data_IF_989849067137
#
_entry.id   IF_989849067137
#
_cell.length_a   1.000
_cell.length_b   1.000
_cell.length_c   1.000
_cell.angle_alpha   90.00
_cell.angle_beta   90.00
_cell.angle_gamma   90.00
#
_symmetry.space_group_name_H-M   'P 1'
#
loop_
_entity.id
_entity.type
_entity.pdbx_description
1 polymer ?
#
# COMPACT_ATOMS: atom_id res chain seq x y z
N UNK A 1 -26.39 16.23 -53.77
CA UNK A 1 -27.86 15.77 -52.94
C UNK A 1 -27.00 14.28 -51.94
N UNK A 2 -26.84 14.31 -50.54
CA UNK A 2 -26.68 14.10 -50.03
C UNK A 2 -25.61 13.70 -49.18
N UNK A 3 -25.30 15.02 -48.00
CA UNK A 3 -24.75 15.20 -46.66
C UNK A 3 -24.38 13.85 -45.92
N UNK A 4 -23.59 13.95 -45.65
CA UNK A 4 -22.90 13.37 -43.86
C UNK A 4 -22.13 14.06 -43.59
N UNK A 5 -22.65 14.45 -41.96
CA UNK A 5 -22.07 15.43 -41.00
C UNK A 5 -21.94 14.33 -40.22
N UNK A 6 -20.64 13.96 -39.46
CA UNK A 6 -20.58 14.08 -37.94
C UNK A 6 -19.66 14.37 -37.41
N UNK A 7 -18.55 15.19 -37.12
CA UNK A 7 -17.91 15.39 -36.36
C UNK A 7 -17.91 15.36 -34.93
N UNK A 8 -17.56 13.94 -33.96
CA UNK A 8 -17.74 13.48 -32.68
C UNK A 8 -16.41 14.12 -32.14
N UNK A 9 -17.18 15.32 -31.31
CA UNK A 9 -16.52 16.34 -30.32
C UNK A 9 -16.56 15.09 -29.16
N UNK A 10 -15.49 14.98 -29.19
CA UNK A 10 -15.00 13.85 -27.61
C UNK A 10 -14.81 14.92 -26.72
N UNK A 11 -16.07 15.57 -25.88
CA UNK A 11 -15.91 16.74 -24.80
C UNK A 11 -15.18 16.17 -23.46
N UNK A 12 -14.54 17.47 -22.97
CA UNK A 12 -13.30 17.25 -21.66
C UNK A 12 -13.95 17.13 -20.53
N UNK A 13 -15.28 16.52 -20.68
CA UNK A 13 -15.83 16.40 -19.32
C UNK A 13 -14.77 15.28 -18.21
N UNK A 14 -14.23 14.20 -19.21
CA UNK A 14 -13.47 12.59 -18.41
C UNK A 14 -11.97 13.58 -17.50
N UNK A 15 -11.80 14.56 -18.61
CA UNK A 15 -10.49 14.98 -17.77
C UNK A 15 -10.82 15.32 -16.25
N UNK A 16 -11.83 16.14 -16.01
CA UNK A 16 -12.71 16.89 -14.67
C UNK A 16 -12.68 15.86 -13.54
N UNK A 17 -13.49 14.71 -14.18
CA UNK A 17 -14.08 13.61 -13.58
C UNK A 17 -12.73 12.79 -12.38
N UNK A 18 -11.83 12.72 -13.57
CA UNK A 18 -10.27 11.85 -12.59
C UNK A 18 -9.61 13.38 -11.86
N UNK A 19 -9.60 14.43 -11.90
CA UNK A 19 -9.18 15.42 -10.81
C UNK A 19 -9.96 15.84 -9.60
N UNK A 20 -11.21 15.33 -10.00
CA UNK A 20 -12.09 16.02 -8.49
C UNK A 20 -12.15 14.16 -7.93
N UNK A 21 -11.74 13.01 -8.02
CA UNK A 21 -11.77 12.03 -7.38
C UNK A 21 -10.13 12.09 -6.89
N UNK A 22 -9.13 12.43 -7.33
CA UNK A 22 -8.00 12.60 -7.10
C UNK A 22 -8.03 13.78 -5.96
N UNK A 23 -8.60 14.74 -5.86
CA UNK A 23 -8.65 16.12 -4.92
C UNK A 23 -9.88 15.42 -3.81
N UNK A 24 -10.27 14.51 -3.93
CA UNK A 24 -11.48 13.94 -2.79
C UNK A 24 -10.63 12.72 -1.91
N UNK A 25 -9.18 12.02 -2.79
CA UNK A 25 -8.80 11.52 -1.78
C UNK A 25 -7.69 12.05 -1.38
N UNK A 26 -7.30 13.20 -1.58
CA UNK A 26 -6.30 13.91 -0.95
C UNK A 26 -6.63 14.78 0.29
N UNK A 27 -7.70 15.49 -0.16
CA UNK A 27 -8.68 16.37 1.01
C UNK A 27 -9.79 15.32 1.92
N UNK A 28 -10.22 13.72 1.58
CA UNK A 28 -10.53 12.68 2.21
C UNK A 28 -9.86 12.17 3.48
N UNK A 29 -8.53 12.26 3.78
CA UNK A 29 -7.63 12.08 4.41
C UNK A 29 -7.34 13.56 5.63
N UNK A 30 -8.05 14.23 5.64
CA UNK A 30 -7.94 15.05 6.44
C UNK A 30 -9.15 16.08 7.09
N UNK A 31 -10.09 15.45 6.01
CA UNK A 31 -11.08 16.57 6.81
C UNK A 31 -12.76 16.48 6.72
N UNK A 32 -12.91 14.91 6.45
CA UNK A 32 -14.45 14.60 6.21
C UNK A 32 -13.99 14.14 7.60
N UNK A 33 -15.51 13.78 8.71
CA UNK A 33 -15.93 12.76 9.49
C UNK A 33 -16.27 11.75 8.95
N UNK A 34 -15.47 10.57 8.86
CA UNK A 34 -16.47 8.91 8.72
C UNK A 34 -17.68 9.48 8.71
N UNK A 35 -18.27 8.63 8.38
CA UNK A 35 -20.10 8.41 8.30
C UNK A 35 -19.93 7.43 9.52
N UNK A 36 -20.67 8.65 10.65
CA UNK A 36 -20.84 8.18 11.96
C UNK A 36 -22.13 6.90 11.96
N UNK A 37 -21.65 5.33 11.53
CA UNK A 37 -22.40 4.41 12.01
C UNK A 37 -22.78 4.49 13.46
N UNK A 38 -23.64 4.85 14.28
CA UNK A 38 -24.09 4.53 16.05
C UNK A 38 -24.63 3.64 15.98
N UNK A 39 -23.57 2.58 16.61
CA UNK A 39 -24.38 1.36 17.34
C UNK A 39 -24.77 1.73 18.51
N UNK A 40 -25.47 0.87 19.26
CA UNK A 40 -26.13 0.77 20.30
C UNK A 40 -25.95 -0.45 20.94
N UNK A 41 -25.22 -0.81 21.87
CA UNK A 41 -25.22 -2.05 22.52
C UNK A 41 -25.18 -2.19 24.17
N UNK A 42 -25.86 -3.12 24.69
CA UNK A 42 -25.94 -3.87 25.90
C UNK A 42 -25.12 -4.06 26.59
N UNK A 43 -24.09 -3.71 27.63
CA UNK A 43 -23.12 -4.34 28.49
C UNK A 43 -23.80 -4.43 29.91
N UNK A 44 -23.59 -5.85 30.19
CA UNK A 44 -24.25 -6.03 31.33
C UNK A 44 -22.53 -6.51 32.29
N UNK A 45 -23.00 -5.32 33.26
CA UNK A 45 -22.23 -5.05 34.39
C UNK A 45 -22.50 -5.63 35.37
N UNK A 46 -22.27 -6.18 36.57
CA UNK A 46 -22.89 -6.27 37.90
C UNK A 46 -24.30 -6.05 38.16
N UNK A 47 -25.11 -6.90 36.64
CA UNK A 47 -26.40 -6.72 37.28
C UNK A 47 -27.34 -5.51 36.46
N UNK A 48 -26.79 -4.63 36.09
CA UNK A 48 -27.00 -3.69 35.46
C UNK A 48 -26.82 -3.75 33.90
N UNK A 49 -27.82 -2.90 33.29
CA UNK A 49 -27.46 -2.97 31.62
C UNK A 49 -27.15 -1.57 31.13
N UNK A 50 -26.08 -1.12 30.69
CA UNK A 50 -25.74 -0.03 30.14
C UNK A 50 -25.77 -0.09 28.64
N UNK A 51 -26.61 0.95 28.14
CA UNK A 51 -26.39 1.28 26.56
C UNK A 51 -25.20 1.89 26.36
N UNK A 52 -24.33 1.55 25.23
CA UNK A 52 -22.96 1.73 25.24
C UNK A 52 -23.54 2.13 23.54
N UNK A 53 -23.18 3.70 22.94
CA UNK A 53 -23.34 3.98 21.69
C UNK A 53 -21.50 4.34 21.17
N UNK A 54 -21.50 3.81 20.44
CA UNK A 54 -20.41 3.95 19.68
C UNK A 54 -20.28 3.99 18.07
N UNK A 55 -18.90 4.97 17.59
CA UNK A 55 -19.04 4.90 15.88
C UNK A 55 -18.11 3.91 15.41
N UNK A 56 -18.20 3.82 14.35
CA UNK A 56 -16.71 3.05 13.45
C UNK A 56 -16.02 4.36 13.37
N UNK A 57 -14.89 3.49 13.53
CA UNK A 57 -13.31 4.30 13.20
C UNK A 57 -12.77 3.07 12.12
N UNK A 58 -12.36 3.74 11.05
CA UNK A 58 -12.01 2.18 9.88
C UNK A 58 -11.23 3.51 8.70
N UNK A 59 -9.68 3.34 8.25
CA UNK A 59 -9.30 3.53 7.33
C UNK A 59 -9.98 3.32 6.25
N UNK A 60 -9.93 2.33 6.15
CA UNK A 60 -10.73 2.01 4.62
C UNK A 60 -12.07 2.64 4.28
N UNK A 61 -11.97 3.82 3.75
CA UNK A 61 -12.83 4.68 3.51
C UNK A 61 -12.82 3.93 1.66
N UNK A 62 -12.21 3.13 1.26
CA UNK A 62 -12.34 3.22 -0.27
C UNK A 62 -13.14 2.28 -0.73
N UNK A 63 -14.19 1.83 0.58
CA UNK A 63 -15.46 1.17 -0.45
C UNK A 63 -16.73 1.63 1.34
N UNK A 64 -17.39 2.51 0.59
CA UNK A 64 -18.67 2.61 1.08
C UNK A 64 -19.36 1.81 1.11
N UNK A 65 -19.61 0.27 0.33
CA UNK A 65 -20.44 -0.83 0.74
C UNK A 65 -19.67 -1.30 1.70
N UNK A 66 -18.62 -0.76 2.35
CA UNK A 66 -18.13 -2.08 3.44
C UNK A 66 -18.89 -1.69 4.36
N UNK A 67 -19.60 -0.39 4.39
CA UNK A 67 -20.36 -0.40 5.99
C UNK A 67 -22.01 -0.88 5.86
N UNK A 68 -21.74 -1.84 7.00
CA UNK A 68 -22.86 -3.15 7.20
C UNK A 68 -24.04 -2.04 7.71
N UNK A 69 -25.28 -2.83 7.00
CA UNK A 69 -26.80 -2.19 7.30
C UNK A 69 -26.82 -2.60 8.95
N UNK A 70 -26.67 -4.01 8.92
CA UNK A 70 -26.66 -4.49 10.41
C UNK A 70 -25.48 -5.48 11.11
N UNK A 71 -25.97 -5.16 12.72
CA UNK A 71 -24.65 -5.41 13.14
C UNK A 71 -25.26 -6.60 14.41
N UNK A 72 -24.30 -7.64 14.41
CA UNK A 72 -24.78 -8.50 15.50
C UNK A 72 -23.57 -8.97 16.66
N UNK A 73 -24.05 -8.32 18.06
CA UNK A 73 -23.43 -8.49 19.44
C UNK A 73 -23.38 -9.36 19.72
N UNK A 74 -22.09 -10.20 19.69
CA UNK A 74 -21.36 -11.66 20.58
C UNK A 74 -20.32 -10.93 21.52
N UNK A 75 -20.72 -12.06 22.51
CA UNK A 75 -19.40 -12.31 23.93
C UNK A 75 -19.10 -13.42 24.08
N UNK A 76 -18.46 -13.93 24.95
CA UNK A 76 -18.27 -14.80 25.12
C UNK A 76 -16.92 -15.99 24.11
N UNK A 77 -17.12 -17.11 24.26
CA UNK A 77 -16.46 -18.28 23.83
C UNK A 77 -17.49 -17.97 21.87
N UNK A 78 -17.82 -17.92 21.25
CA UNK A 78 -18.18 -18.16 20.09
C UNK A 78 -17.69 -19.00 18.84
N UNK A 79 -18.09 -19.62 18.31
CA UNK A 79 -17.81 -20.44 16.86
C UNK A 79 -17.46 -20.25 15.89
N UNK A 80 -16.72 -19.58 15.24
CA UNK A 80 -16.46 -19.14 13.89
C UNK A 80 -17.34 -19.55 12.22
N UNK A 81 -17.32 -21.17 13.10
CA UNK A 81 -19.05 -21.70 11.94
C UNK A 81 -20.36 -21.38 11.94
N UNK A 82 -20.59 -20.88 13.20
CA UNK A 82 -21.77 -19.75 13.45
C UNK A 82 -21.95 -18.71 13.20
N UNK A 83 -21.06 -17.82 13.20
CA UNK A 83 -20.93 -16.01 12.74
C UNK A 83 -20.76 -16.31 11.15
N UNK A 84 -19.97 -17.43 10.47
CA UNK A 84 -19.82 -16.85 9.14
C UNK A 84 -20.93 -16.53 8.41
N UNK A 85 -22.21 -17.41 8.68
CA UNK A 85 -22.84 -17.13 7.56
C UNK A 85 -23.79 -15.67 7.88
N UNK A 86 -23.70 -14.95 9.01
CA UNK A 86 -24.12 -13.33 9.03
C UNK A 86 -23.11 -12.87 8.68
N UNK A 87 -21.66 -12.69 8.17
CA UNK A 87 -20.53 -11.94 7.86
C UNK A 87 -21.19 -12.15 5.94
N UNK A 88 -21.34 -13.41 6.10
CA UNK A 88 -21.77 -13.71 4.34
C UNK A 88 -22.58 -12.59 3.76
N UNK A 89 -24.11 -12.71 4.56
CA UNK A 89 -24.95 -12.17 4.52
C UNK A 89 -24.80 -10.11 4.82
N UNK A 90 -23.49 -9.80 4.84
CA UNK A 90 -22.71 -8.72 4.91
C UNK A 90 -23.04 -7.73 5.92
N UNK A 91 -23.47 -8.64 7.00
CA UNK A 91 -23.75 -7.90 8.51
C UNK A 91 -22.33 -7.75 9.34
N UNK A 92 -21.94 -6.66 10.27
CA UNK A 92 -21.06 -6.57 11.06
C UNK A 92 -21.14 -7.15 12.29
N UNK A 93 -20.21 -7.98 13.01
CA UNK A 93 -20.10 -8.83 14.40
C UNK A 93 -19.45 -7.91 15.12
N UNK A 94 -19.81 -7.22 16.00
CA UNK A 94 -19.11 -6.42 17.66
C UNK A 94 -19.19 -6.95 18.19
N UNK A 95 -17.97 -7.73 18.77
CA UNK A 95 -17.73 -8.32 19.87
C UNK A 95 -17.33 -8.00 20.54
N UNK A 96 -18.11 -8.03 22.05
CA UNK A 96 -17.81 -7.20 23.44
C UNK A 96 -17.55 -8.19 24.01
N UNK A 97 -16.14 -7.88 24.53
CA UNK A 97 -15.58 -8.85 25.90
C UNK A 97 -13.84 -9.00 25.25
N UNK A 98 -13.73 -10.38 25.87
CA UNK A 98 -12.25 -10.61 26.15
C UNK A 98 -11.21 -10.28 24.73
N UNK A 99 -10.29 -9.48 24.35
CA UNK A 99 -9.70 -9.70 23.34
C UNK A 99 -9.30 -10.83 22.83
N UNK A 100 -8.77 -11.46 23.56
CA UNK A 100 -7.83 -13.50 23.30
C UNK A 100 -9.08 -14.29 22.79
N UNK A 101 -10.08 -13.82 22.96
CA UNK A 101 -11.31 -14.53 22.65
C UNK A 101 -11.83 -13.98 20.80
N UNK A 102 -11.75 -12.66 20.97
CA UNK A 102 -12.05 -12.27 19.64
C UNK A 102 -10.83 -12.61 18.80
N UNK A 103 -9.78 -12.97 19.35
CA UNK A 103 -8.32 -12.91 18.42
C UNK A 103 -8.84 -14.49 17.99
N UNK A 104 -8.88 -14.97 19.09
CA UNK A 104 -9.56 -16.87 18.67
C UNK A 104 -10.90 -16.85 17.89
N UNK A 105 -11.78 -16.27 17.97
CA UNK A 105 -12.86 -16.34 16.74
C UNK A 105 -12.05 -15.42 15.18
N UNK A 106 -11.55 -14.07 15.69
CA UNK A 106 -10.90 -13.93 14.50
C UNK A 106 -10.03 -15.05 13.43
N UNK A 107 -9.17 -15.85 14.06
CA UNK A 107 -7.87 -17.01 13.58
C UNK A 107 -9.14 -18.38 13.17
N UNK A 108 -10.42 -18.32 13.80
CA UNK A 108 -11.36 -19.62 13.27
C UNK A 108 -11.93 -18.74 12.16
N UNK A 109 -12.10 -17.12 11.96
CA UNK A 109 -13.11 -17.01 10.73
C UNK A 109 -12.13 -17.02 9.47
N UNK A 110 -10.97 -16.49 9.98
CA UNK A 110 -9.23 -16.86 8.57
C UNK A 110 -9.15 -18.29 8.25
N UNK A 111 -9.59 -18.86 8.90
CA UNK A 111 -9.46 -20.27 8.73
C UNK A 111 -10.49 -21.18 7.91
N UNK A 112 -12.09 -20.35 8.65
CA UNK A 112 -12.98 -20.60 7.49
C UNK A 112 -13.46 -19.99 6.56
N UNK A 113 -12.92 -18.85 6.12
CA UNK A 113 -12.94 -18.21 4.73
C UNK A 113 -11.69 -18.52 4.02
N UNK A 114 -10.75 -18.79 4.74
CA UNK A 114 -9.65 -18.98 4.17
C UNK A 114 -9.73 -20.57 3.63
N UNK A 115 -10.55 -21.39 3.69
CA UNK A 115 -10.75 -22.67 2.78
C UNK A 115 -10.76 -22.03 1.32
N UNK A 116 -10.12 -22.23 0.25
CA UNK A 116 -10.36 -22.52 -1.28
C UNK A 116 -11.78 -23.46 -1.19
N UNK A 117 -12.91 -23.22 -1.69
CA UNK A 117 -14.08 -23.81 -2.11
C UNK A 117 -13.34 -24.41 -3.51
N UNK A 118 -13.08 -26.16 -3.17
CA UNK A 118 -12.85 -26.43 -4.52
C UNK A 118 -13.74 -26.90 -5.97
N UNK A 119 -14.60 -25.88 -5.73
CA UNK A 119 -16.04 -25.42 -6.46
C UNK A 119 -15.06 -23.69 -7.35
N UNK A 120 -14.07 -23.21 -7.00
CA UNK A 120 -13.81 -22.07 -7.30
C UNK A 120 -12.32 -22.55 -8.81
N UNK A 121 -12.07 -23.71 -9.00
CA UNK A 121 -11.13 -24.21 -9.27
C UNK A 121 -11.80 -25.08 -10.16
N UNK A 122 -11.85 -25.14 -11.08
CA UNK A 122 -12.39 -26.33 -12.45
C UNK A 122 -10.82 -26.45 -12.74
N UNK A 123 -10.77 -28.29 -12.97
CA UNK A 123 -9.40 -28.68 -13.42
C UNK A 123 -8.09 -28.05 -13.71
N UNK A 124 -7.25 -27.33 -12.86
CA UNK A 124 -6.08 -26.36 -12.85
C UNK A 124 -5.50 -26.63 -14.26
N UNK A 125 -5.58 -27.42 -14.91
CA UNK A 125 -4.51 -28.07 -16.07
C UNK A 125 -4.27 -26.82 -17.04
N UNK A 126 -5.13 -26.43 -17.69
CA UNK A 126 -5.11 -25.52 -18.90
C UNK A 126 -5.75 -23.81 -18.29
N UNK A 127 -5.68 -23.26 -16.87
CA UNK A 127 -6.14 -21.93 -16.41
C UNK A 127 -5.13 -21.07 -16.91
N UNK A 128 -5.22 -20.13 -17.22
CA UNK A 128 -3.22 -19.17 -17.65
C UNK A 128 -3.26 -18.65 -16.10
N UNK A 129 -2.05 -18.22 -16.08
CA UNK A 129 -1.48 -17.84 -14.96
C UNK A 129 -2.11 -16.69 -14.61
N UNK A 130 -2.46 -15.50 -15.30
CA UNK A 130 -2.98 -14.48 -15.35
C UNK A 130 -4.33 -14.68 -14.32
N UNK A 131 -5.28 -15.45 -15.01
CA UNK A 131 -6.23 -15.96 -13.94
C UNK A 131 -6.16 -16.49 -13.03
N UNK A 132 -5.46 -17.67 -12.64
CA UNK A 132 -5.05 -17.80 -11.79
C UNK A 132 -4.53 -17.18 -10.56
N UNK A 133 -3.47 -15.67 -11.12
CA UNK A 133 -3.62 -14.90 -9.80
C UNK A 133 -4.87 -14.20 -9.49
N UNK A 134 -5.78 -13.42 -10.87
CA UNK A 134 -7.03 -12.92 -10.02
C UNK A 134 -7.72 -13.72 -9.51
N UNK A 135 -7.93 -15.02 -9.47
CA UNK A 135 -8.50 -15.47 -8.48
C UNK A 135 -8.15 -15.34 -7.46
N UNK A 136 -6.85 -15.65 -6.94
CA UNK A 136 -5.79 -15.99 -6.00
C UNK A 136 -6.05 -14.52 -4.96
N UNK A 137 -6.09 -13.46 -6.22
CA UNK A 137 -5.92 -12.01 -5.13
C UNK A 137 -7.65 -11.60 -5.23
N UNK A 138 -8.64 -12.23 -5.97
CA UNK A 138 -10.26 -11.89 -5.74
C UNK A 138 -10.71 -12.72 -4.23
N UNK A 139 -9.73 -13.79 -3.69
CA UNK A 139 -9.67 -14.71 -3.08
C UNK A 139 -9.10 -14.15 -1.44
N UNK A 140 -8.43 -13.16 -1.59
CA UNK A 140 -7.51 -12.55 -1.10
C UNK A 140 -8.35 -11.05 -0.20
N UNK A 141 -9.07 -10.47 -1.32
CA UNK A 141 -9.83 -9.62 -1.20
C UNK A 141 -11.03 -9.89 -0.57
N UNK A 142 -11.71 -11.03 -0.86
CA UNK A 142 -13.01 -11.44 -0.40
C UNK A 142 -12.79 -11.92 1.22
N UNK A 143 -12.02 -12.51 1.69
CA UNK A 143 -11.23 -12.48 2.85
C UNK A 143 -10.74 -11.49 3.96
N UNK A 144 -10.33 -10.36 3.38
CA UNK A 144 -9.88 -9.33 3.77
C UNK A 144 -11.44 -8.81 3.90
N UNK A 145 -12.15 -8.61 3.34
CA UNK A 145 -13.54 -7.80 3.34
C UNK A 145 -14.70 -8.38 4.52
N UNK A 146 -14.33 -10.10 4.24
CA UNK A 146 -15.23 -10.80 5.78
C UNK A 146 -14.27 -10.24 6.80
N UNK A 147 -13.20 -10.68 6.80
CA UNK A 147 -11.90 -10.08 8.30
C UNK A 147 -12.21 -8.60 9.12
N UNK A 148 -12.79 -7.82 7.97
CA UNK A 148 -13.15 -6.48 8.13
C UNK A 148 -14.44 -6.68 9.09
N UNK A 149 -15.15 -7.28 8.87
CA UNK A 149 -16.64 -7.38 9.44
C UNK A 149 -16.86 -7.85 10.99
N UNK A 150 -15.79 -8.40 11.64
CA UNK A 150 -15.27 -8.61 12.91
C UNK A 150 -14.76 -7.20 13.39
N UNK A 151 -15.64 -6.65 14.00
CA UNK A 151 -15.16 -5.59 14.77
C UNK A 151 -15.30 -5.09 16.58
N UNK A 152 -14.47 -4.60 17.17
CA UNK A 152 -13.73 -4.27 18.75
C UNK A 152 -14.12 -3.40 19.01
N UNK A 153 -14.79 -3.12 20.39
CA UNK A 153 -15.27 -1.51 21.20
C UNK A 153 -14.25 -1.56 21.15
N UNK A 154 -13.20 -0.05 21.45
CA UNK A 154 -12.07 0.83 22.03
C UNK A 154 -13.24 2.00 22.76
N UNK A 155 -12.67 2.18 23.68
CA UNK A 155 -13.02 2.86 24.80
C UNK A 155 -12.09 4.61 24.64
N UNK A 156 -12.99 5.41 25.54
CA UNK A 156 -11.97 6.75 25.68
C UNK A 156 -10.79 6.30 25.73
N UNK A 157 -10.03 7.62 24.95
CA UNK A 157 -7.98 7.60 25.48
C UNK A 157 -8.01 6.38 24.89
N UNK A 158 -8.36 5.73 23.57
CA UNK A 158 -8.23 4.63 23.04
C UNK A 158 -7.81 3.36 23.94
N UNK A 159 -8.42 3.38 25.06
CA UNK A 159 -8.25 1.59 25.82
C UNK A 159 -9.44 0.89 24.93
N UNK A 160 -8.77 -0.24 25.14
CA UNK A 160 -9.09 -1.03 24.78
C UNK A 160 -10.28 -1.50 26.17
N UNK A 161 -11.66 -1.32 26.35
CA UNK A 161 -12.94 -2.07 27.08
C UNK A 161 -12.57 -3.16 26.96
N UNK A 162 -13.43 -3.91 28.40
CA UNK A 162 -13.37 -5.53 28.93
C UNK A 162 -12.47 -6.31 28.12
N UNK A 163 -11.18 -5.57 27.99
CA UNK A 163 -9.57 -6.86 27.94
C UNK A 163 -9.18 -7.15 29.33
N UNK A 164 -9.10 -8.86 29.54
CA UNK A 164 -8.30 -8.75 30.57
C UNK A 164 -7.25 -8.31 30.62
N UNK A 165 -6.31 -8.19 31.97
CA UNK A 165 -5.41 -7.97 31.96
C UNK A 165 -4.13 -7.98 31.43
N UNK A 166 -3.99 -9.05 30.49
CA UNK A 166 -2.92 -9.46 29.85
C UNK A 166 -3.14 -9.58 28.15
N UNK A 167 -4.62 -8.27 27.84
CA UNK A 167 -4.08 -8.04 26.36
C UNK A 167 -2.87 -7.21 26.43
N UNK A 168 -1.95 -7.57 25.04
CA UNK A 168 -1.23 -7.03 24.37
C UNK A 168 -1.78 -5.34 24.99
N UNK A 169 -1.27 -3.90 25.47
CA UNK A 169 -1.72 -2.95 25.33
C UNK A 169 -1.00 -2.56 23.63
N UNK A 170 -2.17 -2.34 22.90
CA UNK A 170 -2.26 -1.72 21.39
C UNK A 170 -1.44 -0.34 22.43
N UNK A 171 0.09 0.30 21.83
CA UNK A 171 0.14 1.33 22.34
C UNK A 171 -0.83 2.63 21.87
N UNK A 172 -1.32 2.87 22.76
CA UNK A 172 -2.40 4.20 22.84
C UNK A 172 -1.90 5.30 22.15
N UNK A 173 -0.45 5.49 21.84
CA UNK A 173 0.35 6.87 20.67
C UNK A 173 -0.10 6.06 19.25
N UNK A 174 -0.41 4.94 18.93
CA UNK A 174 -0.66 3.98 17.46
C UNK A 174 -2.02 4.73 17.28
N UNK A 175 -2.72 4.61 18.30
CA UNK A 175 -4.51 4.85 17.47
C UNK A 175 -4.33 6.16 17.68
N UNK A 176 -3.87 6.67 18.59
CA UNK A 176 -3.72 8.57 19.32
C UNK A 176 -3.52 9.48 18.00
N UNK A 177 -1.95 8.61 17.26
CA UNK A 177 -1.34 9.20 16.10
C UNK A 177 -2.19 9.11 14.73
N UNK A 178 -3.54 8.06 14.31
CA UNK A 178 -4.29 7.29 13.36
C UNK A 178 -5.39 8.15 13.97
N UNK A 179 -6.10 8.29 14.94
CA UNK A 179 -7.21 8.80 14.68
C UNK A 179 -7.40 9.89 15.36
N UNK A 180 -6.60 10.43 16.07
CA UNK A 180 -6.71 11.81 17.16
C UNK A 180 -7.30 11.41 18.71
N UNK A 181 -7.74 12.58 19.10
CA UNK A 181 -7.50 11.95 20.81
C UNK A 181 -9.65 12.13 20.42
N UNK A 182 -9.68 11.03 21.04
CA UNK A 182 -11.37 10.19 20.98
C UNK A 182 -11.68 9.94 22.46
N UNK A 183 -12.63 11.06 22.94
CA UNK A 183 -13.66 11.13 24.39
C UNK A 183 -14.94 10.27 23.94
N UNK A 184 -15.33 9.46 23.10
CA UNK A 184 -16.37 8.74 23.13
C UNK A 184 -15.25 7.38 22.94
N UNK A 185 -16.77 6.19 23.14
CA UNK A 185 -16.17 4.94 22.78
C UNK A 185 -16.38 4.55 21.22
N UNK A 186 -15.53 4.11 20.68
CA UNK A 186 -15.50 3.46 19.03
C UNK A 186 -15.76 2.13 18.81
N UNK A 187 -15.70 1.63 17.39
CA UNK A 187 -15.76 0.19 17.38
C UNK A 187 -14.59 0.20 15.88
N UNK A 188 -13.56 -0.74 15.46
CA UNK A 188 -12.75 -0.60 14.95
C UNK A 188 -13.15 -1.92 14.45
N UNK A 189 -12.47 -2.39 13.59
CA UNK A 189 -12.19 -3.99 12.70
C UNK A 189 -10.58 -4.49 13.36
N UNK A 190 -10.86 -5.64 14.00
CA UNK A 190 -9.93 -6.29 14.86
C UNK A 190 -8.94 -6.32 14.23
N UNK A 191 -8.58 -6.76 12.72
CA UNK A 191 -7.50 -6.86 11.53
C UNK A 191 -7.30 -5.95 11.56
N UNK A 192 -7.29 -4.09 11.61
CA UNK A 192 -6.54 -3.34 11.67
C UNK A 192 -6.06 -3.10 13.03
N UNK A 193 -6.63 -3.26 14.26
CA UNK A 193 -5.95 -3.20 15.18
C UNK A 193 -4.66 -4.15 14.98
N UNK A 194 -4.76 -5.38 14.89
CA UNK A 194 -3.62 -6.45 14.61
C UNK A 194 -2.59 -5.89 13.81
N UNK A 195 -2.84 -5.09 12.29
CA UNK A 195 -1.90 -4.84 11.14
C UNK A 195 -1.20 -3.62 12.09
N UNK A 196 -1.84 -2.69 12.75
CA UNK A 196 -1.46 -1.81 13.95
C UNK A 196 -0.33 -2.16 14.81
N UNK A 197 -0.41 -3.25 15.42
CA UNK A 197 0.17 -3.67 16.30
C UNK A 197 1.37 -4.24 15.73
N UNK A 198 1.09 -5.09 14.40
CA UNK A 198 2.33 -5.49 13.89
C UNK A 198 3.31 -4.35 12.96
N UNK A 199 2.67 -3.12 12.50
CA UNK A 199 3.51 -2.02 12.27
C UNK A 199 4.12 -1.38 13.14
N UNK A 200 3.63 -1.48 14.22
CA UNK A 200 4.57 -0.93 15.78
C UNK A 200 6.09 -1.08 15.83
N UNK A 201 5.71 -2.98 15.70
CA UNK A 201 6.67 -3.47 16.00
C UNK A 201 7.93 -3.29 14.87
N UNK A 202 7.76 -3.18 13.64
CA UNK A 202 8.52 -2.95 12.39
C UNK A 202 8.89 -1.14 12.58
N UNK A 203 8.00 0.21 13.26
CA UNK A 203 8.54 1.14 13.53
C UNK A 203 9.84 1.00 14.71
N UNK A 204 9.20 0.46 15.61
CA UNK A 204 10.10 -0.12 16.67
C UNK A 204 11.42 -0.30 16.35
N UNK A 205 11.42 -1.30 16.13
CA UNK A 205 12.59 -2.36 16.12
C UNK A 205 13.44 -1.81 14.28
N UNK A 206 13.02 -1.33 13.46
CA UNK A 206 13.42 -0.80 12.08
C UNK A 206 13.63 -2.30 10.98
N UNK A 207 14.37 -2.11 10.13
CA UNK A 207 14.44 -2.70 8.88
C UNK A 207 15.87 -2.26 8.71
N UNK A 208 17.15 -3.09 9.38
CA UNK A 208 18.03 -2.99 8.87
C UNK A 208 18.57 -2.72 7.85
N UNK A 209 19.31 -1.88 7.17
CA UNK A 209 19.70 -1.50 5.86
C UNK A 209 21.57 -1.51 5.35
N UNK A 210 21.64 -2.65 4.80
CA UNK A 210 23.57 -2.97 5.01
C UNK A 210 23.91 -2.15 3.86
N UNK A 211 23.41 -1.09 3.15
CA UNK A 211 24.13 -0.63 2.21
C UNK A 211 24.28 1.04 3.00
N UNK A 212 23.34 1.36 4.31
CA UNK A 212 24.03 2.68 4.82
C UNK A 212 24.63 1.87 6.57
N UNK A 213 24.43 0.41 6.75
CA UNK A 213 24.69 0.60 8.25
C UNK A 213 24.11 0.84 8.87
N UNK A 214 22.43 1.13 9.03
CA UNK A 214 21.92 1.79 9.91
C UNK A 214 20.35 0.98 9.59
N UNK A 215 19.57 1.40 10.03
CA UNK A 215 17.86 1.17 10.12
C UNK A 215 17.03 2.51 9.73
N UNK A 216 15.86 1.35 8.54
CA UNK A 216 14.97 2.38 8.45
C UNK A 216 13.42 1.81 8.94
N UNK A 217 13.11 2.85 9.64
CA UNK A 217 11.48 2.42 10.58
C UNK A 217 10.06 2.66 9.87
N UNK A 218 9.42 2.02 9.26
CA UNK A 218 7.98 2.31 8.28
C UNK A 218 7.14 2.14 9.58
N UNK A 219 5.76 3.22 9.22
CA UNK A 219 5.15 3.64 10.10
C UNK A 219 3.67 2.48 9.32
N UNK A 220 2.73 2.58 9.95
CA UNK A 220 1.32 1.47 9.55
C UNK A 220 0.66 2.63 8.56
N UNK A 221 0.39 1.47 7.45
CA UNK A 221 0.53 1.77 5.93
C UNK A 221 1.53 2.31 5.45
N UNK A 222 2.12 2.19 5.80
CA UNK A 222 4.13 2.14 4.78
C UNK A 222 4.59 1.28 4.13
N UNK A 223 4.41 1.35 2.92
CA UNK A 223 5.66 -0.25 2.65
C UNK A 223 6.85 -0.25 3.32
N UNK A 224 7.06 -1.70 4.15
CA UNK A 224 8.20 -1.70 4.92
C UNK A 224 9.46 -2.19 3.75
N UNK A 225 10.43 -1.38 3.47
CA UNK A 225 11.56 -1.99 2.80
C UNK A 225 12.05 -3.55 3.20
N UNK A 226 11.37 -4.45 3.43
CA UNK A 226 11.86 -5.92 3.68
C UNK A 226 12.72 -6.41 1.89
N UNK A 227 12.51 -5.91 0.93
CA UNK A 227 13.22 -5.76 -0.40
C UNK A 227 14.27 -5.07 -0.74
N UNK A 228 15.41 -5.62 -0.77
CA UNK A 228 16.09 -4.40 -0.66
C UNK A 228 17.34 -4.92 -1.85
N UNK A 229 16.99 -5.54 -2.44
CA UNK A 229 18.03 -6.09 -4.01
C UNK A 229 18.27 -5.14 -4.62
N UNK A 230 17.33 -3.75 -4.81
CA UNK A 230 17.15 -3.05 -6.27
C UNK A 230 18.01 -1.65 -5.31
N UNK A 231 18.02 -1.80 -4.09
CA UNK A 231 19.53 -1.03 -3.74
C UNK A 231 20.77 -1.09 -4.01
N UNK A 232 21.25 -2.24 -4.30
CA UNK A 232 22.56 -2.60 -5.47
C UNK A 232 22.56 -2.27 -6.39
N UNK A 233 21.11 -2.39 -7.39
CA UNK A 233 21.34 -1.58 -8.45
C UNK A 233 21.77 -0.03 -8.80
N UNK A 234 20.80 0.65 -7.65
CA UNK A 234 21.39 1.64 -7.39
C UNK A 234 22.82 2.23 -6.96
N UNK A 235 23.17 1.35 -6.58
CA UNK A 235 24.80 1.10 -5.87
C UNK A 235 25.73 1.21 -7.24
N UNK A 236 25.01 0.53 -8.37
CA UNK A 236 25.67 0.02 -9.16
C UNK A 236 26.50 0.92 -10.66
N UNK A 237 25.33 2.00 -10.50
CA UNK A 237 25.30 2.95 -12.08
C UNK A 237 26.09 4.20 -11.05
N UNK A 238 26.70 4.50 -12.53
CA UNK A 238 27.22 5.87 -12.51
C UNK A 238 26.33 6.96 -12.08
N UNK A 239 26.39 7.90 -11.09
CA UNK A 239 25.37 8.94 -10.69
C UNK A 239 25.59 10.00 -12.23
N UNK A 240 24.76 10.63 -12.78
CA UNK A 240 24.29 12.03 -13.63
C UNK A 240 25.04 12.49 -12.75
N UNK A 241 26.30 13.77 -13.23
CA UNK A 241 26.66 14.51 -11.99
C UNK A 241 26.42 15.91 -12.67
N UNK A 242 26.21 17.10 -12.54
CA UNK A 242 25.97 18.36 -12.91
C UNK A 242 27.28 19.10 -13.48
N UNK A 243 27.09 20.06 -13.94
CA UNK A 243 28.65 21.15 -14.38
C UNK A 243 29.42 21.22 -12.62
N UNK A 244 28.55 21.75 -12.05
CA UNK A 244 29.56 22.37 -10.44
C UNK A 244 29.46 20.88 -9.96
N UNK A 245 29.66 19.56 -10.62
CA UNK A 245 30.12 18.18 -9.39
C UNK A 245 28.86 18.06 -8.51
N UNK A 246 27.46 18.47 -8.38
CA UNK A 246 26.91 18.13 -7.48
C UNK A 246 25.25 17.42 -8.06
N UNK A 247 24.82 16.95 -7.42
CA UNK A 247 23.92 16.50 -8.02
C UNK A 247 22.31 16.13 -6.83
N UNK A 248 21.28 16.80 -7.90
CA UNK A 248 19.95 16.74 -7.13
C UNK A 248 19.00 15.46 -7.69
N UNK A 249 18.52 15.06 -6.93
CA UNK A 249 17.72 13.70 -7.04
C UNK A 249 16.48 13.93 -6.65
N UNK A 250 15.16 13.44 -7.14
CA UNK A 250 13.59 13.45 -6.88
C UNK A 250 13.87 11.85 -6.72
N UNK A 251 13.20 11.43 -5.46
CA UNK A 251 12.43 10.11 -5.09
C UNK A 251 11.35 9.65 -5.63
N UNK A 252 10.37 9.55 -6.32
CA UNK A 252 9.13 9.33 -6.37
C UNK A 252 8.10 8.41 -5.83
N UNK A 253 7.53 8.65 -4.88
CA UNK A 253 6.51 7.55 -4.47
C UNK A 253 7.74 6.90 -3.31
N UNK A 254 8.97 8.33 -2.75
CA UNK A 254 9.81 8.02 -1.56
C UNK A 254 9.28 7.05 -0.33
N UNK A 255 8.34 6.63 -0.24
CA UNK A 255 7.63 5.88 0.93
C UNK A 255 8.54 5.98 2.19
N UNK A 256 9.42 4.91 2.24
CA UNK A 256 10.05 5.44 4.19
C UNK A 256 11.36 6.16 3.55
N UNK A 257 12.14 6.65 2.73
CA UNK A 257 12.52 7.51 2.56
C UNK A 257 14.11 6.66 2.05
N UNK A 258 13.72 4.79 2.17
CA UNK A 258 14.82 4.67 1.41
C UNK A 258 15.92 4.92 0.58
N UNK A 259 15.60 5.31 -0.73
CA UNK A 259 15.94 5.53 -2.20
C UNK A 259 16.86 6.96 -1.32
N UNK A 260 16.22 7.71 -1.45
CA UNK A 260 16.79 8.84 -0.77
C UNK A 260 18.31 9.13 0.28
N UNK A 261 17.81 8.20 1.40
CA UNK A 261 19.06 7.97 2.13
C UNK A 261 19.91 7.55 1.67
N UNK A 262 19.65 6.34 1.25
CA UNK A 262 20.94 5.60 0.41
C UNK A 262 21.89 6.25 -0.79
N UNK A 263 21.01 7.16 -1.44
CA UNK A 263 21.70 7.91 -2.48
C UNK A 263 22.52 8.95 -1.67
N UNK A 264 21.73 9.73 -0.80
CA UNK A 264 22.62 10.94 -0.47
C UNK A 264 23.99 10.06 0.53
N UNK A 265 23.66 9.09 1.00
CA UNK A 265 24.96 8.72 2.53
C UNK A 265 26.18 8.26 1.65
N UNK A 266 25.58 7.59 0.29
CA UNK A 266 26.83 5.98 -0.42
C UNK A 266 26.79 6.53 -1.64
N UNK A 267 26.09 7.66 -3.03
CA UNK A 267 26.20 8.06 -4.20
C UNK A 267 26.27 9.69 -4.48
N UNK A 268 26.97 10.38 -3.21
CA UNK A 268 27.40 11.92 -3.39
C UNK A 268 25.95 12.48 -3.60
N UNK A 269 24.69 12.39 -3.80
CA UNK A 269 23.40 13.06 -4.22
C UNK A 269 23.90 14.21 -2.75
N UNK A 270 23.71 15.16 -3.41
CA UNK A 270 23.73 16.30 -2.97
C UNK A 270 22.70 17.05 -1.97
N UNK A 271 20.96 16.88 -2.97
CA UNK A 271 19.83 17.52 -2.36
C UNK A 271 18.89 16.67 -2.82
N UNK A 272 18.23 15.94 -2.13
CA UNK A 272 17.07 14.95 -2.40
C UNK A 272 15.58 15.37 -1.98
N UNK A 273 14.63 15.49 -3.21
CA UNK A 273 12.96 15.99 -2.57
C UNK A 273 12.47 14.42 -3.05
N UNK A 274 12.14 14.33 -1.89
CA UNK A 274 11.11 12.63 -1.89
C UNK A 274 9.85 13.04 -2.01
N UNK A 275 8.74 12.61 -3.12
CA UNK A 275 7.20 12.89 -3.01
C UNK A 275 6.10 10.97 -2.75
N UNK A 276 5.47 11.42 -2.13
CA UNK A 276 4.41 10.28 -1.97
C UNK A 276 3.10 11.03 -1.86
N UNK A 277 2.39 10.25 -2.67
CA UNK A 277 0.77 10.78 -2.06
C UNK A 277 0.53 10.61 -0.63
N UNK A 278 0.33 9.22 -0.32
CA UNK A 278 0.42 8.80 0.93
C UNK A 278 0.80 9.77 2.13
N UNK A 279 0.08 11.08 2.98
CA UNK A 279 0.61 11.43 4.17
C UNK A 279 1.59 11.26 5.12
N UNK A 280 0.94 9.13 5.54
CA UNK A 280 2.10 8.81 6.36
C UNK A 280 3.53 8.46 5.95
N UNK A 281 3.24 7.86 4.45
CA UNK A 281 4.80 8.17 3.84
C UNK A 281 5.49 9.32 3.87
N UNK A 282 4.98 10.39 3.60
CA UNK A 282 5.72 12.07 3.52
C UNK A 282 6.28 12.30 5.23
N UNK A 283 5.58 11.93 6.07
CA UNK A 283 6.05 11.88 7.49
C UNK A 283 6.62 10.99 7.58
N UNK A 284 6.59 9.48 7.29
CA UNK A 284 7.56 8.40 7.77
C UNK A 284 8.95 8.67 6.74
N UNK A 285 9.10 9.04 5.58
CA UNK A 285 10.26 9.58 5.51
C UNK A 285 11.23 10.69 5.94
N UNK A 286 10.33 11.70 6.05
CA UNK A 286 10.85 12.85 6.74
C UNK A 286 11.45 12.42 8.62
N UNK A 287 10.49 11.69 8.73
CA UNK A 287 11.44 11.09 10.54
C UNK A 287 12.41 10.34 10.30
N UNK A 288 12.47 9.16 8.90
CA UNK A 288 13.74 8.23 9.10
C UNK A 288 14.82 9.41 8.47
N UNK A 289 14.81 10.66 7.50
CA UNK A 289 15.75 11.27 6.73
C UNK A 289 16.37 11.99 8.07
N UNK A 290 15.54 12.83 9.19
CA UNK A 290 16.15 13.33 10.17
C UNK A 290 16.63 12.58 11.36
N UNK A 291 16.30 11.20 11.15
CA UNK A 291 17.64 10.61 12.27
C UNK A 291 18.46 10.21 12.10
N UNK A 292 18.46 10.25 10.69
CA UNK A 292 19.58 9.96 9.83
C UNK A 292 20.72 10.93 9.55
N UNK A 293 20.29 12.32 9.85
CA UNK A 293 21.46 13.79 9.77
C UNK A 293 21.45 14.47 8.33
N UNK A 294 20.18 13.85 7.42
CA UNK A 294 19.84 14.34 6.42
C UNK A 294 19.02 15.47 6.00
N UNK A 295 18.13 15.82 7.70
CA UNK A 295 16.75 16.90 6.92
C UNK A 295 17.13 18.74 6.44
N UNK A 296 18.80 18.86 6.07
CA UNK A 296 19.11 20.15 6.28
C UNK A 296 19.15 19.57 4.53
N UNK A 297 18.97 18.63 3.62
CA UNK A 297 19.21 18.28 2.26
C UNK A 297 18.22 17.61 1.69
N UNK A 298 17.24 17.34 2.34
CA UNK A 298 16.30 16.07 1.99
C UNK A 298 14.84 17.10 2.34
N UNK A 299 14.37 17.28 1.17
CA UNK A 299 12.61 17.35 1.09
C UNK A 299 11.76 16.42 1.10
N UNK A 300 10.78 16.47 1.69
CA UNK A 300 9.61 15.53 0.93
C UNK A 300 8.33 16.17 1.10
N UNK A 301 7.43 16.14 0.22
CA UNK A 301 6.49 16.69 -0.52
C UNK A 301 5.25 15.78 -0.59
N UNK A 302 4.27 16.39 -0.12
CA UNK A 302 3.18 14.93 -0.30
C UNK A 302 2.59 16.00 -2.15
N UNK A 303 2.63 14.98 -2.82
CA UNK A 303 2.49 15.14 -4.27
C UNK A 303 1.88 13.55 -4.87
N UNK A 304 0.89 13.84 -5.89
CA UNK A 304 1.03 13.03 -6.63
C UNK A 304 1.60 12.66 -8.01
N UNK A 305 2.86 12.13 -7.50
CA UNK A 305 4.08 11.64 -8.45
C UNK A 305 4.83 12.70 -8.33
N UNK A 306 4.55 14.22 -8.96
CA UNK A 306 5.67 14.86 -9.08
C UNK A 306 5.29 16.09 -8.36
N UNK A 307 5.67 17.16 -7.81
CA UNK A 307 5.70 18.21 -7.47
C UNK A 307 5.32 19.31 -8.51
N UNK A 308 5.37 20.52 -8.41
CA UNK A 308 4.93 21.85 -9.55
C UNK A 308 6.44 21.73 -10.70
N UNK A 309 5.62 22.01 -12.01
CA UNK A 309 6.87 22.08 -12.69
C UNK A 309 7.98 22.55 -12.81
N UNK A 310 8.41 23.63 -11.75
CA UNK A 310 8.86 24.65 -11.77
C UNK A 310 10.45 23.70 -11.18
N UNK A 311 10.09 22.63 -10.44
CA UNK A 311 11.46 21.59 -9.65
C UNK A 311 12.56 20.42 -10.47
N UNK A 312 13.04 20.91 -10.72
CA UNK A 312 14.25 20.06 -11.93
C UNK A 312 15.32 19.29 -11.22
N UNK A 313 15.72 18.48 -11.93
CA UNK A 313 16.57 17.87 -10.79
C UNK A 313 17.84 16.94 -12.01
N UNK A 314 18.73 16.55 -11.22
CA UNK A 314 19.80 15.97 -12.51
C UNK A 314 19.42 14.40 -12.35
N UNK A 315 19.16 13.85 -11.42
CA UNK A 315 18.54 12.76 -11.38
C UNK A 315 17.07 12.29 -11.03
N UNK A 316 16.00 11.37 -11.60
CA UNK A 316 15.09 10.68 -11.25
C UNK A 316 14.91 9.69 -10.71
N UNK A 317 14.38 8.95 -9.75
CA UNK A 317 14.51 7.75 -9.19
C UNK A 317 12.85 7.17 -8.97
N UNK A 318 12.74 6.17 -9.48
CA UNK A 318 10.93 5.43 -9.14
C UNK A 318 11.07 4.23 -8.57
N UNK A 319 10.44 3.98 -7.79
CA UNK A 319 10.41 2.58 -7.45
C UNK A 319 8.55 2.49 -7.19
N UNK A 320 7.98 2.23 -8.54
CA UNK A 320 6.29 2.42 -8.39
C UNK A 320 6.03 1.04 -8.24
N UNK A 321 4.54 0.90 -7.79
CA UNK A 321 4.07 -0.16 -7.74
C UNK A 321 4.23 -1.12 -8.78
N UNK A 322 4.40 -2.49 -8.64
CA UNK A 322 4.82 -3.40 -10.00
C UNK A 322 3.87 -3.89 -10.31
N UNK A 323 3.00 -4.19 -9.84
CA UNK A 323 1.86 -4.96 -10.44
C UNK A 323 0.17 -4.29 -10.46
N UNK A 324 -0.08 -4.21 -12.14
CA UNK A 324 -1.63 -3.93 -12.50
C UNK A 324 -2.43 -4.32 -11.44
N UNK A 325 -3.56 -3.55 -11.26
CA UNK A 325 -4.60 -3.74 -10.33
C UNK A 325 -4.95 -2.99 -9.24
N UNK A 326 -6.20 -2.54 -9.19
CA UNK A 326 -6.82 -2.06 -7.75
C UNK A 326 -6.61 -2.20 -6.71
N UNK A 327 -6.04 -1.46 -6.00
CA UNK A 327 -5.46 -1.00 -3.94
C UNK A 327 -6.52 -1.14 -3.56
N UNK A 328 -6.92 -2.04 -2.48
CA UNK A 328 -7.80 -2.08 -1.26
C UNK A 328 -7.35 -1.55 -0.17
N UNK A 329 -5.91 -1.54 0.18
CA UNK A 329 -5.49 -0.97 1.21
C UNK A 329 -4.56 -0.04 1.33
N UNK A 330 -4.26 0.98 1.92
CA UNK A 330 -2.92 2.08 1.99
C UNK A 330 -1.60 1.23 1.69
N UNK A 331 -1.56 -0.24 2.18
CA UNK A 331 -0.38 -0.93 1.87
C UNK A 331 -0.23 -1.50 0.09
N UNK A 332 -1.43 -1.30 -0.15
CA UNK A 332 -1.42 -2.05 -1.56
C UNK A 332 -1.53 -1.31 -2.53
N UNK A 333 -1.21 0.22 -2.16
CA UNK A 333 -0.84 1.25 -3.21
C UNK A 333 0.67 1.34 -3.60
N UNK A 334 1.32 0.60 -2.30
CA UNK A 334 3.09 0.62 -2.81
C UNK A 334 3.04 -0.98 -4.11
N UNK A 335 1.81 -1.76 -3.83
CA UNK A 335 2.28 -3.18 -4.70
C UNK A 335 1.48 -2.76 -6.44
N UNK A 336 -0.03 -2.32 -5.66
CA UNK A 336 -0.61 -2.04 -7.35
C UNK A 336 -0.90 -1.03 -8.00
N UNK A 337 -0.68 -0.64 -8.95
CA UNK A 337 -1.19 0.63 -10.11
C UNK A 337 -2.20 -0.18 -11.38
N UNK A 338 -3.61 0.61 -10.56
CA UNK A 338 -5.02 0.41 -11.26
C UNK A 338 -4.38 1.02 -12.56
N UNK A 339 -4.77 0.10 -13.72
CA UNK A 339 -4.96 0.59 -15.22
C UNK A 339 -2.97 1.07 -15.50
N UNK A 340 -2.55 0.78 -14.54
CA UNK A 340 -0.73 1.56 -14.58
C UNK A 340 -0.69 3.32 -15.04
N UNK A 341 -2.07 3.51 -14.48
CA UNK A 341 -2.09 5.07 -14.15
C UNK A 341 -1.07 5.49 -13.38
N UNK A 342 -0.15 5.76 -12.24
CA UNK A 342 1.04 6.29 -11.88
C UNK A 342 1.99 5.88 -12.75
N UNK A 343 2.45 4.34 -13.45
CA UNK A 343 3.11 4.48 -14.01
C UNK A 343 3.54 5.19 -15.15
N UNK A 344 2.19 5.08 -15.88
CA UNK A 344 2.17 6.10 -16.66
C UNK A 344 2.41 7.75 -16.82
N UNK A 345 1.87 8.31 -16.05
CA UNK A 345 1.74 9.37 -15.58
C UNK A 345 3.08 9.92 -15.15
N UNK A 346 3.89 8.87 -14.38
CA UNK A 346 5.44 9.20 -14.17
C UNK A 346 6.47 9.11 -15.44
N UNK A 347 6.25 8.48 -16.02
CA UNK A 347 6.78 8.23 -17.97
C UNK A 347 6.31 9.47 -18.48
N UNK A 348 5.35 9.84 -18.50
CA UNK A 348 4.83 11.50 -19.27
C UNK A 348 5.48 12.50 -18.83
N UNK A 349 5.20 12.40 -17.36
CA UNK A 349 5.60 13.92 -16.89
C UNK A 349 7.16 14.37 -16.76
N UNK A 350 7.54 12.76 -16.40
CA UNK A 350 9.43 12.77 -15.89
C UNK A 350 10.45 14.17 -16.77
N UNK A 351 10.43 13.79 -17.91
CA UNK A 351 11.09 14.69 -18.78
C UNK A 351 11.24 15.96 -18.32
N UNK A 352 9.77 16.51 -17.94
CA UNK A 352 10.05 18.18 -17.40
C UNK A 352 10.34 18.62 -16.49
N UNK A 353 10.79 17.14 -15.42
CA UNK A 353 11.45 17.42 -14.62
C UNK A 353 13.28 17.05 -14.41
N UNK A 354 13.22 16.82 -15.45
CA UNK A 354 15.14 16.69 -15.61
C UNK A 354 15.35 18.09 -15.89
N UNK A 355 16.79 18.64 -15.40
CA UNK A 355 17.56 19.89 -15.33
C UNK A 355 18.36 19.70 -17.03
N UNK A 356 18.71 19.16 -17.73
CA UNK A 356 19.43 18.79 -18.41
C UNK A 356 19.23 17.54 -19.49
N UNK A 357 20.09 17.52 -20.59
CA UNK A 357 20.03 16.33 -21.29
C UNK A 357 20.62 15.23 -20.46
N UNK A 358 22.09 14.89 -20.08
CA UNK A 358 23.14 14.26 -19.43
C UNK A 358 21.89 13.74 -17.91
N UNK A 359 20.40 14.86 -17.65
CA UNK A 359 20.04 14.26 -16.50
C UNK A 359 19.22 12.87 -16.61
N UNK A 360 18.97 12.11 -16.20
CA UNK A 360 18.58 10.84 -16.28
C UNK A 360 17.37 10.35 -15.06
N UNK A 361 16.50 9.33 -15.87
CA UNK A 361 15.13 8.87 -14.69
C UNK A 361 15.58 7.31 -14.80
N UNK A 362 15.68 6.74 -13.55
CA UNK A 362 16.14 5.23 -13.23
C UNK A 362 14.35 4.89 -12.45
N UNK A 363 14.02 3.75 -13.60
CA UNK A 363 12.89 3.14 -13.30
C UNK A 363 13.07 1.43 -12.50
N UNK A 364 12.67 1.57 -11.58
CA UNK A 364 13.05 0.09 -10.42
C UNK A 364 11.72 -0.32 -10.81
N UNK A 365 11.48 -1.83 -11.74
CA UNK A 365 10.31 -2.37 -11.68
C UNK A 365 10.77 -4.30 -11.56
N UNK A 366 9.83 -5.27 -11.44
CA UNK A 366 9.92 -6.06 -11.23
C UNK A 366 9.44 -7.22 -12.50
N UNK A 367 9.54 -7.96 -12.68
CA UNK A 367 9.45 -9.07 -14.16
C UNK A 367 8.37 -9.77 -13.74
N UNK A 368 7.97 -9.73 -12.56
CA UNK A 368 6.53 -10.41 -12.27
C UNK A 368 5.28 -10.06 -12.90
N UNK A 369 5.28 -8.71 -13.62
CA UNK A 369 4.00 -8.27 -13.99
C UNK A 369 3.86 -9.22 -15.25
N UNK A 370 5.28 -9.14 -15.95
CA UNK A 370 5.50 -10.17 -17.16
C UNK A 370 5.39 -11.46 -17.24
N UNK A 371 5.69 -12.21 -16.17
CA UNK A 371 6.04 -13.82 -15.51
C UNK A 371 4.62 -14.05 -15.39
N UNK A 372 3.49 -13.31 -14.53
CA UNK A 372 2.37 -13.02 -14.42
C UNK A 372 1.40 -13.06 -15.86
N UNK A 373 1.97 -12.58 -17.31
CA UNK A 373 0.72 -11.86 -18.02
C UNK A 373 0.22 -11.09 -18.18
N UNK A 374 0.54 -10.25 -16.70
CA UNK A 374 -0.31 -8.78 -16.44
C UNK A 374 0.01 -7.77 -17.61
N UNK A 375 1.11 -7.77 -17.90
CA UNK A 375 1.42 -6.50 -19.02
C UNK A 375 2.93 -6.95 -19.31
N UNK A 376 2.91 -6.99 -21.01
CA UNK A 376 4.39 -7.31 -21.31
C UNK A 376 5.27 -6.24 -21.37
N UNK A 377 6.46 -6.97 -21.51
CA UNK A 377 8.00 -5.81 -22.12
C UNK A 377 7.69 -5.22 -22.85
N UNK A 378 6.76 -5.43 -24.13
CA UNK A 378 6.52 -4.27 -25.30
C UNK A 378 5.67 -3.25 -25.02
N UNK A 379 4.90 -3.74 -23.87
CA UNK A 379 4.10 -2.96 -23.56
C UNK A 379 4.24 -1.38 -22.75
N UNK A 380 5.67 -1.86 -21.76
CA UNK A 380 6.27 -1.42 -21.03
C UNK A 380 7.48 -0.35 -22.06
N UNK A 381 8.08 -0.74 -22.93
CA UNK A 381 9.06 -0.50 -23.77
C UNK A 381 8.21 1.11 -24.55
N UNK A 382 7.07 0.58 -24.94
CA UNK A 382 5.61 1.39 -25.40
C UNK A 382 5.44 2.52 -24.49
N UNK A 383 5.28 2.72 -23.74
CA UNK A 383 4.95 3.30 -22.53
C UNK A 383 6.05 4.57 -21.96
N UNK A 384 7.43 4.16 -22.20
CA UNK A 384 7.99 4.52 -22.10
C UNK A 384 8.93 5.43 -23.27
N UNK A 385 8.50 5.23 -24.57
CA UNK A 385 9.08 5.19 -25.71
C UNK A 385 7.62 6.69 -25.79
N UNK A 386 6.07 6.52 -25.68
CA UNK A 386 5.24 7.56 -25.39
C UNK A 386 5.57 8.84 -24.23
N UNK A 387 6.30 8.53 -23.19
CA UNK A 387 6.60 9.32 -22.74
C UNK A 387 7.41 10.38 -23.40
N UNK A 388 8.23 10.45 -24.05
CA UNK A 388 9.57 10.90 -24.94
C UNK A 388 10.86 10.30 -24.25
N UNK A 389 11.14 9.25 -23.79
CA UNK A 389 12.13 8.52 -23.01
C UNK A 389 12.78 7.92 -23.84
N UNK A 390 13.80 7.37 -23.84
CA UNK A 390 14.75 6.21 -24.29
C UNK A 390 15.66 5.25 -23.31
N UNK A 391 15.52 4.22 -23.43
CA UNK A 391 16.19 3.27 -22.91
C UNK A 391 17.29 3.22 -23.29
N UNK A 392 18.80 3.65 -22.28
CA UNK A 392 19.90 3.22 -22.31
C UNK A 392 20.94 2.08 -22.09
N UNK A 393 20.09 1.87 -20.59
CA UNK A 393 20.81 0.51 -20.46
C UNK A 393 19.71 -0.32 -19.41
N UNK A 394 19.52 -1.32 -19.21
CA UNK A 394 18.66 -2.00 -18.21
C UNK A 394 19.76 -3.25 -17.52
N UNK A 395 20.09 -2.86 -16.07
CA UNK A 395 20.84 -3.65 -15.01
C UNK A 395 19.49 -4.53 -14.29
N UNK A 396 20.17 -5.70 -13.47
CA UNK A 396 19.02 -6.46 -13.30
C UNK A 396 19.48 -7.23 -11.99
N UNK A 397 19.33 -8.11 -11.21
CA UNK A 397 19.22 -8.67 -9.75
C UNK A 397 18.15 -9.54 -9.92
N UNK A 398 18.87 -10.78 -8.98
CA UNK A 398 17.27 -11.73 -8.33
C UNK A 398 17.46 -11.26 -6.73
N UNK A 399 16.02 -11.65 -6.67
CA UNK A 399 15.56 -11.18 -4.92
C UNK A 399 16.08 -12.01 -4.16
N UNK A 400 16.39 -11.54 -3.34
CA UNK A 400 17.63 -12.32 -2.20
C UNK A 400 16.35 -12.79 -0.81
N UNK A 401 14.91 -12.93 -0.45
CA UNK A 401 14.29 -13.18 0.52
C UNK A 401 14.07 -14.68 0.67
N UNK A 402 13.50 -15.35 1.38
CA UNK A 402 13.31 -16.69 2.30
C UNK A 402 12.04 -16.73 1.02
N UNK A 403 10.83 -16.29 0.62
CA UNK A 403 9.95 -16.39 -0.34
C UNK A 403 10.46 -16.84 -1.69
N UNK A 404 11.11 -15.92 -1.95
CA UNK A 404 12.15 -16.52 -3.68
C UNK A 404 12.65 -18.26 -3.41
N UNK A 405 13.29 -18.23 -2.38
CA UNK A 405 14.26 -19.26 -2.08
C UNK A 405 13.55 -20.70 -2.02
N UNK A 406 12.27 -20.77 -1.39
CA UNK A 406 11.54 -21.89 -0.05
C UNK A 406 10.74 -22.71 -0.69
N UNK A 407 9.84 -22.53 -1.88
CA UNK A 407 8.41 -22.87 -1.67
C UNK A 407 8.66 -23.64 -2.95
N UNK A 408 8.33 -25.07 -2.96
CA UNK A 408 8.42 -26.03 -4.20
C UNK A 408 7.21 -25.47 -4.89
N UNK A 409 7.14 -25.54 -5.92
CA UNK A 409 5.95 -25.59 -6.91
C UNK A 409 4.87 -26.62 -6.98
N UNK A 410 4.02 -26.86 -5.94
CA UNK A 410 3.34 -27.98 -6.05
C UNK A 410 1.86 -27.39 -5.73
N UNK A 411 0.62 -27.97 -6.36
CA UNK A 411 -0.34 -27.78 -6.46
C UNK A 411 -1.03 -27.01 -7.78
N UNK A 412 -2.40 -26.29 -7.02
CA UNK A 412 -3.21 -25.22 -8.37
C UNK A 412 -1.85 -24.18 -8.75
N UNK A 413 -1.57 -23.48 -7.38
CA UNK A 413 -0.95 -22.37 -7.31
C UNK A 413 0.62 -22.64 -8.06
N UNK A 414 0.95 -23.77 -8.34
CA UNK A 414 2.18 -23.94 -8.81
C UNK A 414 2.40 -22.70 -10.14
N UNK A 415 2.19 -22.70 -11.16
CA UNK A 415 2.56 -21.26 -11.68
C UNK A 415 3.14 -19.96 -11.23
N UNK A 416 2.16 -19.71 -10.33
CA UNK A 416 2.67 -18.56 -9.56
C UNK A 416 3.51 -18.41 -8.69
N UNK A 417 3.88 -19.72 -8.14
CA UNK A 417 5.08 -20.20 -7.03
C UNK A 417 6.12 -20.20 -8.21
N UNK A 418 6.05 -20.42 -9.67
CA UNK A 418 7.28 -20.63 -10.23
C UNK A 418 7.86 -19.32 -10.96
N UNK A 419 6.56 -18.40 -11.17
CA UNK A 419 6.72 -17.36 -11.31
C UNK A 419 7.40 -16.16 -10.47
N UNK A 420 7.34 -16.43 -9.18
CA UNK A 420 7.85 -15.67 -7.84
C UNK A 420 9.48 -16.07 -7.73
N UNK A 421 9.23 -18.05 -8.26
CA UNK A 421 10.64 -18.17 -8.38
C UNK A 421 11.88 -17.49 -9.67
N UNK A 422 11.38 -17.42 -10.51
CA UNK A 422 12.00 -16.65 -11.98
C UNK A 422 11.75 -15.30 -11.59
N UNK A 423 11.30 -14.59 -10.81
CA UNK A 423 11.04 -13.12 -10.68
C UNK A 423 12.82 -12.40 -10.79
N UNK A 424 13.32 -11.36 -10.89
CA UNK A 424 13.94 -10.67 -11.42
C UNK A 424 13.76 -9.08 -11.17
N UNK A 425 14.69 -8.33 -10.33
CA UNK A 425 14.18 -7.26 -10.39
C UNK A 425 15.30 -6.45 -11.47
N UNK A 426 14.35 -5.98 -11.97
CA UNK A 426 15.42 -4.72 -12.85
C UNK A 426 15.34 -3.17 -12.49
N UNK A 427 16.40 -2.55 -13.17
CA UNK A 427 16.68 -1.03 -13.03
C UNK A 427 16.92 -0.49 -14.56
N UNK A 428 15.83 0.50 -15.22
CA UNK A 428 15.85 0.73 -16.53
C UNK A 428 16.62 2.59 -16.13
N UNK A 429 17.59 2.63 -16.90
CA UNK A 429 18.07 3.72 -17.16
C UNK A 429 17.62 4.48 -17.99
N UNK A 430 16.98 5.75 -18.26
CA UNK A 430 16.00 6.24 -19.22
C UNK A 430 17.04 7.87 -19.56
N UNK A 431 16.72 8.27 -20.47
CA UNK A 431 17.07 9.50 -21.27
C UNK A 431 16.02 10.06 -21.67
N UNK A 432 15.42 11.46 -22.33
CA UNK A 432 14.71 11.64 -23.22
C UNK A 432 15.35 11.87 -24.43
N UNK A 433 14.69 11.42 -25.35
CA UNK A 433 14.77 11.35 -26.59
C UNK A 433 15.78 12.50 -27.38
#
# INVERSE_FOLDING_TARGET
MIAFKSATTFTVSGIRHVQRNVQRYASAVLTSPSPSIIWKYSEKKEGTTKEVVCRLLCEHQFESSLFPLETVTVSGNVNASKIAPEIEQGKAILYVGDYYKAKNLYTGLKRFFGRTKKDDLSDPVDVPVSELWEIQRNHAIRLSRYLNRLLVVVGPDHRLESVPRRAPQVPQEILSSHFGPQTEPYAIPLREILGMIGAYEWKKNGVFIPQIDDYIHAEYGVFSPTRREYLDLLMALPIPTSTDNTTTMMDVGTGTGIISAVMMLKRNVTKSIGTDINPRAVKCAQDNLSKLGLSDRAEVIQADTFPSRETVVDLIVCNPPWLPGKAFSSLDLGIYDENLSMLRRFLTEARYHLRSETSEVWLILSTMAELLKLRSREALLQMIDEGGLKVEEVIDTKPDHAKAKGEKPTGELAPIVRARADETTLLFRLRVK
#
